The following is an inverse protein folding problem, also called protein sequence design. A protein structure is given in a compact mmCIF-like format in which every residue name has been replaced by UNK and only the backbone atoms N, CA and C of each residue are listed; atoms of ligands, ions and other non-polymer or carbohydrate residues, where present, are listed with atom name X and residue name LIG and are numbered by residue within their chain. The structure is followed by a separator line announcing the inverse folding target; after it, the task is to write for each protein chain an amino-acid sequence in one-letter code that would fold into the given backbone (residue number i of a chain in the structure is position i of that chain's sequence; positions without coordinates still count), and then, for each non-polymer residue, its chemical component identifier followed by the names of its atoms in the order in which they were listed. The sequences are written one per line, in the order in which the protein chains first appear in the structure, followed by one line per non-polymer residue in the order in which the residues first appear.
data_IF_121268465014
#
_entry.id   IF_121268465014
#
_cell.length_a   1.000
_cell.length_b   1.000
_cell.length_c   1.000
_cell.angle_alpha   90.00
_cell.angle_beta   90.00
_cell.angle_gamma   90.00
#
_symmetry.space_group_name_H-M   'P 1'
#
loop_
_entity.id
_entity.type
_entity.pdbx_description
1 polymer ?
#
# COMPACT_ATOMS: atom_id res chain seq x y z
N UNK A 1 7.44 -12.41 -6.65
CA UNK A 1 5.93 -11.88 -6.38
C UNK A 1 5.71 -12.11 -5.07
N UNK A 2 5.29 -13.11 -4.37
CA UNK A 2 4.97 -13.38 -3.02
C UNK A 2 5.79 -12.40 -1.94
N UNK A 3 7.18 -13.01 -2.21
CA UNK A 3 8.37 -12.46 -1.16
C UNK A 3 8.78 -11.06 -1.42
N UNK A 4 8.18 -10.28 -2.60
CA UNK A 4 8.25 -8.98 -3.06
C UNK A 4 7.19 -8.51 -2.27
N UNK A 5 6.14 -8.88 -2.32
CA UNK A 5 4.85 -8.11 -1.63
C UNK A 5 5.17 -8.15 -0.04
N UNK A 6 5.00 -9.84 0.84
CA UNK A 6 5.79 -9.80 1.86
C UNK A 6 6.70 -8.32 2.36
N UNK A 7 7.65 -7.98 1.33
CA UNK A 7 8.36 -7.37 1.72
C UNK A 7 7.87 -5.38 1.94
N UNK A 8 7.45 -5.39 0.98
CA UNK A 8 6.04 -4.19 0.68
C UNK A 8 5.41 -4.28 2.35
N UNK A 9 4.66 -5.32 2.21
CA UNK A 9 4.06 -5.15 3.99
C UNK A 9 4.82 -5.04 5.09
N UNK A 10 6.10 -5.37 4.97
CA UNK A 10 7.16 -5.06 6.12
C UNK A 10 7.33 -3.45 6.12
N UNK A 11 7.72 -3.09 4.91
CA UNK A 11 8.34 -1.96 5.22
C UNK A 11 7.15 -0.83 5.22
N UNK A 12 5.88 -1.30 4.95
CA UNK A 12 4.60 -0.15 5.14
C UNK A 12 4.38 -0.22 6.41
N UNK A 13 4.50 -1.07 7.43
CA UNK A 13 4.56 -1.26 8.76
C UNK A 13 5.59 -0.25 9.49
N UNK A 14 6.84 -0.46 8.76
CA UNK A 14 8.03 0.03 9.51
C UNK A 14 7.78 1.70 9.51
N UNK A 15 7.54 2.23 8.21
CA UNK A 15 7.14 3.51 7.96
C UNK A 15 5.81 3.86 8.59
N UNK A 16 4.95 3.23 9.09
CA UNK A 16 3.86 3.84 9.79
C UNK A 16 3.03 3.72 8.46
N UNK A 17 2.78 3.47 7.14
CA UNK A 17 1.90 3.20 6.59
C UNK A 17 0.35 2.77 6.82
N UNK A 18 0.78 1.60 6.93
CA UNK A 18 -0.47 0.45 7.37
C UNK A 18 -0.94 1.28 8.86
N UNK A 19 -0.27 2.08 9.95
CA UNK A 19 -0.75 2.18 10.84
C UNK A 19 -2.10 3.55 10.07
N UNK A 20 -1.28 4.73 9.72
CA UNK A 20 -2.60 5.58 8.86
C UNK A 20 -3.20 5.19 7.77
N UNK A 21 -3.39 3.88 7.31
CA UNK A 21 -4.19 2.87 6.54
C UNK A 21 -5.30 2.63 7.20
N UNK A 22 -5.04 1.70 8.21
CA UNK A 22 -5.78 1.35 9.57
C UNK A 22 -6.96 3.12 10.28
N UNK A 23 -5.98 3.44 10.27
CA UNK A 23 -6.73 4.71 10.88
C UNK A 23 -7.65 6.06 9.83
N UNK A 24 -7.64 5.76 8.69
CA UNK A 24 -8.30 6.00 7.41
C UNK A 24 -9.40 5.04 7.23
N UNK A 25 -9.22 3.61 8.25
CA UNK A 25 -10.69 2.77 7.98
C UNK A 25 -10.64 2.36 6.62
N UNK A 26 -9.08 2.23 5.60
CA UNK A 26 -9.29 1.27 4.48
C UNK A 26 -9.13 -0.31 4.91
N UNK A 27 -10.01 -0.60 4.37
CA UNK A 27 -10.47 -2.26 4.51
C UNK A 27 -9.17 -3.21 4.06
N UNK A 28 -8.45 -3.75 4.71
CA UNK A 28 -7.71 -5.11 4.29
C UNK A 28 -7.27 -5.67 2.89
N UNK A 29 -8.57 -6.04 2.49
CA UNK A 29 -8.34 -6.16 1.08
C UNK A 29 -8.20 -5.43 -0.09
N UNK A 30 -8.40 -3.89 -0.34
CA UNK A 30 -8.36 -2.91 -0.60
C UNK A 30 -6.77 -2.83 -0.64
N UNK A 31 -6.34 -2.81 0.25
CA UNK A 31 -4.74 -2.28 0.61
C UNK A 31 -3.84 -3.58 0.10
N UNK A 32 -4.47 -4.66 -0.06
CA UNK A 32 -3.68 -6.09 -0.39
C UNK A 32 -4.21 -6.23 -1.73
N UNK A 33 -4.99 -5.64 -2.53
CA UNK A 33 -4.76 -5.34 -3.84
C UNK A 33 -4.21 -4.57 -4.62
N UNK A 34 -4.13 -2.69 -3.53
CA UNK A 34 -3.46 -2.46 -4.21
C UNK A 34 -2.06 -2.62 -4.47
N UNK A 35 -1.35 -2.90 -3.11
CA UNK A 35 0.09 -3.05 -3.50
C UNK A 35 0.59 -4.74 -3.77
N UNK A 36 -0.09 -5.76 -4.31
CA UNK A 36 -0.12 -6.94 -5.14
C UNK A 36 0.31 -6.41 -6.36
N UNK A 37 -0.28 -5.07 -6.87
CA UNK A 37 0.15 -4.57 -8.63
C UNK A 37 1.38 -4.09 -8.59
N UNK A 38 1.94 -3.96 -7.07
CA UNK A 38 2.81 -2.60 -7.02
C UNK A 38 3.81 -3.17 -6.35
N UNK A 39 4.60 -3.52 -7.63
CA UNK A 39 6.29 -4.15 -6.70
C UNK A 39 7.73 -3.58 -5.54
N UNK A 40 8.52 -2.92 -5.18
CA UNK A 40 9.64 -2.43 -5.12
C UNK A 40 10.17 -1.45 -5.75
N UNK A 41 9.49 -0.87 -6.36
CA UNK A 41 10.15 -0.11 -7.68
C UNK A 41 10.59 1.04 -7.30
N UNK A 42 11.30 1.60 -7.78
CA UNK A 42 12.47 3.24 -7.68
C UNK A 42 11.01 4.60 -6.82
N UNK A 43 9.63 4.01 -7.57
CA UNK A 43 8.76 4.99 -7.15
C UNK A 43 8.03 4.80 -6.08
N UNK A 44 8.22 3.68 -5.48
CA UNK A 44 7.88 3.12 -4.32
C UNK A 44 8.98 3.71 -3.02
N UNK A 45 10.37 3.15 -3.32
CA UNK A 45 11.75 3.69 -2.52
C UNK A 45 11.03 4.78 -2.32
N UNK A 46 11.37 5.83 -3.23
CA UNK A 46 11.14 7.38 -3.54
C UNK A 46 10.19 7.61 -2.65
N UNK A 47 8.80 7.19 -2.46
CA UNK A 47 7.76 7.75 -1.89
C UNK A 47 8.26 7.81 -0.22
N UNK A 48 8.42 6.07 0.20
CA UNK A 48 9.08 6.33 1.27
C UNK A 48 10.52 7.04 1.78
N UNK A 49 11.34 7.21 1.14
CA UNK A 49 12.31 8.43 1.45
C UNK A 49 11.35 9.44 1.59
N UNK A 50 10.76 9.70 1.17
CA UNK A 50 9.79 11.36 1.02
C UNK A 50 9.08 11.26 2.77
N UNK A 51 8.64 10.35 2.82
CA UNK A 51 7.96 10.53 4.26
C UNK A 51 8.80 10.24 5.14
N UNK A 52 10.12 9.37 5.63
CA UNK A 52 11.26 9.71 5.87
C UNK A 52 11.55 11.17 6.33
N UNK A 53 12.12 11.99 4.75
CA UNK A 53 12.49 13.34 5.20
C UNK A 53 11.65 13.95 5.93
N UNK A 54 9.90 13.75 6.05
CA UNK A 54 8.93 14.58 6.60
C UNK A 54 9.03 14.28 7.96
N UNK A 55 9.79 13.22 8.26
CA UNK A 55 10.05 12.79 9.79
C UNK A 55 11.08 13.52 10.06
N UNK A 56 12.36 13.81 9.23
CA UNK A 56 13.22 14.14 9.98
C UNK A 56 13.26 15.85 10.56
N UNK A 57 12.47 16.46 9.47
CA UNK A 57 12.04 17.84 9.27
C UNK A 57 10.94 18.14 10.99
N UNK A 58 10.34 17.49 11.20
CA UNK A 58 9.73 16.97 12.47
C UNK A 58 10.99 16.84 13.36
N UNK A 59 11.42 15.80 13.71
CA UNK A 59 12.99 15.60 14.44
C UNK A 59 13.58 15.21 14.21
N UNK A 60 14.88 16.74 13.61
CA UNK A 60 16.17 16.24 13.58
C UNK A 60 17.04 15.27 13.95
N UNK A 61 17.48 14.28 13.18
CA UNK A 61 18.45 13.56 13.43
C UNK A 61 17.53 11.80 13.59
N UNK A 62 17.13 11.74 13.11
CA UNK A 62 15.73 10.66 13.74
C UNK A 62 16.42 10.23 12.54
N UNK A 63 16.43 10.29 10.68
CA UNK A 63 16.75 9.22 9.60
C UNK A 63 18.36 9.05 10.16
N UNK A 64 19.40 9.64 10.23
CA UNK A 64 20.52 9.00 10.55
C UNK A 64 20.99 8.21 11.60
N UNK A 65 20.10 8.32 12.81
CA UNK A 65 19.65 7.38 13.96
C UNK A 65 19.09 5.93 13.45
N UNK A 66 18.23 6.13 12.89
CA UNK A 66 17.51 4.92 11.90
C UNK A 66 18.20 4.08 11.12
N UNK A 67 19.21 4.86 10.34
CA UNK A 67 20.40 4.29 9.30
C UNK A 67 20.72 3.27 9.89
N UNK A 68 21.54 3.94 11.01
CA UNK A 68 22.59 3.35 11.62
C UNK A 68 21.76 1.81 12.39
N UNK A 69 20.71 1.71 12.82
CA UNK A 69 19.96 0.84 13.23
C UNK A 69 20.08 0.01 12.30
N UNK A 70 19.09 0.47 10.96
CA UNK A 70 18.88 -0.48 9.83
C UNK A 70 20.54 -1.14 9.35
N UNK A 71 21.02 -0.34 9.19
CA UNK A 71 22.91 -0.91 8.85
C UNK A 71 23.13 -1.96 10.18
N UNK A 72 23.13 -1.86 11.33
CA UNK A 72 23.16 -2.98 12.19
C UNK A 72 22.62 -4.13 12.19
N UNK A 73 21.01 -3.78 11.92
CA UNK A 73 20.09 -5.12 12.04
C UNK A 73 20.52 -6.22 10.57
N UNK A 74 20.62 -5.36 9.49
CA UNK A 74 21.56 -6.05 8.56
C UNK A 74 23.18 -6.81 8.90
N UNK A 75 23.51 -6.38 9.56
CA UNK A 75 24.72 -7.22 9.82
C UNK A 75 24.43 -8.25 10.72
N UNK A 76 23.59 -8.44 11.86
CA UNK A 76 22.94 -9.10 12.47
C UNK A 76 22.27 -9.66 11.61
N UNK A 77 21.32 -9.39 10.50
CA UNK A 77 20.81 -10.91 9.98
C UNK A 77 21.49 -11.70 9.02
N UNK A 78 22.34 -11.38 8.51
CA UNK A 78 23.94 -11.72 7.60
C UNK A 78 24.52 -12.54 8.33
N UNK A 79 24.59 -12.53 9.77
CA UNK A 79 25.55 -13.63 10.54
C UNK A 79 24.39 -14.22 11.20
N UNK A 80 23.28 -14.04 11.40
CA UNK A 80 22.39 -15.36 11.64
C UNK A 80 21.69 -16.05 10.35
N UNK A 81 22.11 -15.61 9.19
CA UNK A 81 21.27 -16.37 8.08
C UNK A 81 20.19 -16.39 8.11
N UNK A 82 19.66 -15.08 7.94
CA UNK A 82 18.06 -14.83 7.54
C UNK A 82 18.07 -14.21 6.42
N UNK A 83 16.82 -14.48 6.28
CA UNK A 83 16.33 -13.01 4.93
C UNK A 83 17.06 -11.84 4.96
N UNK A 84 17.60 -11.20 4.09
CA UNK A 84 18.41 -9.77 3.70
C UNK A 84 17.50 -9.16 3.46
N UNK A 85 16.50 -9.35 2.57
CA UNK A 85 15.57 -8.52 1.41
C UNK A 85 15.61 -7.04 2.21
N UNK A 86 14.28 -7.58 3.44
CA UNK A 86 13.65 -6.12 3.92
C UNK A 86 14.69 -5.23 4.25
N UNK A 87 15.83 -6.14 5.31
CA UNK A 87 16.90 -5.19 5.79
C UNK A 87 17.61 -4.18 4.77
N UNK A 88 18.03 -4.68 3.62
CA UNK A 88 18.24 -4.08 2.37
C UNK A 88 17.55 -2.85 2.00
N UNK A 89 16.29 -3.30 2.11
CA UNK A 89 15.14 -2.38 1.30
C UNK A 89 15.48 -1.18 1.99
N UNK A 90 15.17 -1.59 3.65
CA UNK A 90 15.05 -0.36 4.92
C UNK A 90 16.64 0.57 4.62
N UNK A 91 17.64 -0.09 4.55
CA UNK A 91 18.79 0.53 4.18
C UNK A 91 18.46 1.66 3.25
N UNK A 92 18.79 0.96 2.53
CA UNK A 92 18.50 1.71 0.71
C UNK A 92 17.27 2.77 0.99
N UNK A 93 16.15 2.86 1.40
CA UNK A 93 15.38 4.01 1.53
C UNK A 93 15.92 4.76 2.16
N UNK A 94 16.47 4.63 3.51
CA UNK A 94 16.82 4.99 4.34
C UNK A 94 18.21 6.19 3.93
N UNK A 95 18.84 5.58 3.06
CA UNK A 95 20.26 6.06 2.55
C UNK A 95 19.43 7.34 1.17
N UNK A 96 18.54 6.74 0.45
CA UNK A 96 17.99 7.24 -0.52
C UNK A 96 17.46 8.65 0.18
N UNK A 97 16.58 8.83 1.58
CA UNK A 97 16.44 9.91 2.37
C UNK A 97 17.48 11.12 2.62
N UNK A 98 18.46 10.27 3.46
CA UNK A 98 20.07 10.98 3.64
C UNK A 98 20.50 11.47 2.44
N UNK A 99 20.47 11.13 1.25
CA UNK A 99 21.41 12.11 0.09
C UNK A 99 20.16 12.90 -0.38
N UNK A 100 18.84 12.83 -0.32
CA UNK A 100 18.21 13.61 -0.79
C UNK A 100 18.23 14.96 0.21
N UNK A 101 18.06 14.62 1.52
CA UNK A 101 18.26 15.65 3.05
C UNK A 101 19.55 16.51 2.39
N UNK A 102 20.59 15.63 1.99
CA UNK A 102 22.19 16.60 1.94
C UNK A 102 21.80 17.68 0.81
N UNK A 103 21.15 17.20 -0.74
CA UNK A 103 21.00 18.18 -1.69
C UNK A 103 20.00 18.86 -1.21
N UNK A 104 18.87 19.01 -0.13
CA UNK A 104 18.30 20.01 -0.06
C UNK A 104 18.66 20.58 1.48
N UNK A 105 19.11 20.30 2.09
CA UNK A 105 20.16 21.40 2.91
C UNK A 105 21.62 22.04 2.14
N UNK A 106 21.46 22.31 1.25
CA UNK A 106 22.98 23.42 0.59
C UNK A 106 21.96 24.68 0.06
N UNK A 107 21.48 25.24 0.67
CA UNK A 107 21.07 26.80 0.41
C UNK A 107 22.46 27.51 0.68
N UNK A 108 22.45 28.58 -0.45
CA UNK A 108 23.71 29.67 -0.33
C UNK A 108 25.04 29.38 -0.49
N UNK A 109 25.26 28.88 -1.66
CA UNK A 109 26.68 29.33 -2.74
C UNK A 109 26.36 30.00 -4.24
N UNK A 110 24.98 29.48 -4.50
CA UNK A 110 24.97 29.99 -6.15
C UNK A 110 23.32 30.68 -6.17
N UNK A 111 23.38 31.19 -5.66
CA UNK A 111 21.63 32.25 -6.35
C UNK A 111 21.28 32.59 -7.32
N UNK A 112 20.12 32.44 -7.80
CA UNK A 112 19.79 33.12 -8.80
C UNK A 112 19.56 32.25 -10.30
N UNK A 113 17.80 32.41 -10.12
CA UNK A 113 16.99 32.77 -11.12
C UNK A 113 16.45 31.11 -11.84
N UNK A 114 15.24 31.05 -11.30
CA UNK A 114 14.52 30.44 -12.29
C UNK A 114 13.08 30.13 -11.42
N UNK A 115 11.64 31.36 -11.87
CA UNK A 115 10.97 30.82 -11.66
C UNK A 115 10.05 29.87 -12.47
N UNK A 116 9.78 28.96 -11.86
CA UNK A 116 9.19 28.25 -12.69
C UNK A 116 7.65 26.99 -11.69
N UNK A 117 7.09 27.51 -11.66
CA UNK A 117 5.20 26.89 -11.44
C UNK A 117 5.48 25.70 -11.01
N UNK A 118 5.55 25.63 -9.62
CA UNK A 118 5.34 23.94 -9.35
C UNK A 118 3.47 23.80 -9.28
N UNK A 119 3.21 22.83 -10.35
CA UNK A 119 2.12 22.04 -10.40
C UNK A 119 2.11 21.10 -8.93
N UNK A 120 1.60 21.35 -8.11
CA UNK A 120 1.36 20.37 -7.02
C UNK A 120 0.50 19.32 -7.56
N UNK A 121 1.54 18.27 -7.37
CA UNK A 121 0.73 16.97 -7.90
C UNK A 121 0.65 16.40 -6.67
N UNK A 122 -0.83 16.37 -6.15
CA UNK A 122 -1.32 15.90 -4.59
C UNK A 122 -1.01 14.30 -4.98
N UNK A 123 -0.74 13.20 -4.26
CA UNK A 123 -0.80 12.17 -3.92
C UNK A 123 -1.84 11.75 -4.15
N UNK A 124 -2.50 10.41 -5.31
CA UNK A 124 -3.35 9.94 -5.56
C UNK A 124 -3.86 8.65 -4.45
N UNK A 125 -4.03 9.51 -3.34
CA UNK A 125 -5.21 8.68 -1.84
C UNK A 125 -6.84 9.01 -2.27
N UNK A 126 -6.53 9.45 -3.26
CA UNK A 126 -8.40 9.61 -3.81
C UNK A 126 -8.58 8.49 -4.79
N UNK A 127 -7.67 7.56 -5.52
CA UNK A 127 -8.15 6.22 -5.89
C UNK A 127 -8.43 5.48 -4.99
N UNK A 128 -8.46 5.06 -3.80
CA UNK A 128 -9.01 4.40 -2.36
C UNK A 128 -10.20 5.16 -1.93
N UNK A 129 -10.53 6.02 -2.24
CA UNK A 129 -11.93 6.80 -1.80
C UNK A 129 -13.80 6.42 -2.65
N UNK A 130 -13.26 5.93 -3.78
CA UNK A 130 -14.23 6.32 -4.59
C UNK A 130 -15.39 5.10 -5.19
N UNK A 131 -15.52 3.69 -4.17
CA UNK A 131 -15.72 2.78 -4.40
C UNK A 131 -17.12 2.14 -3.46
N UNK A 132 -17.29 3.06 -2.48
CA UNK A 132 -18.63 2.90 -1.25
C UNK A 132 -18.82 3.74 -1.25
N UNK A 133 -19.69 4.47 -2.02
CA UNK A 133 -21.01 5.57 -1.97
C UNK A 133 -22.14 4.93 -2.79
N UNK A 134 -23.08 4.99 -2.65
CA UNK A 134 -24.50 4.80 -3.24
C UNK A 134 -24.99 4.42 -5.08
N UNK A 135 -24.48 3.35 -5.29
CA UNK A 135 -25.36 2.72 -5.73
C UNK A 135 -27.41 3.31 -4.98
N UNK A 136 -27.81 4.08 -5.72
CA UNK A 136 -29.65 4.17 -6.15
C UNK A 136 -29.87 4.90 -7.18
N UNK A 137 -30.56 4.80 -8.02
CA UNK A 137 -32.07 5.00 -8.11
C UNK A 137 -32.44 6.32 -9.55
N UNK A 138 -31.75 6.04 -10.67
CA UNK A 138 -32.76 6.04 -11.89
C UNK A 138 -33.34 7.25 -12.19
N UNK A 139 -34.06 7.38 -13.76
CA UNK A 139 -33.78 7.65 -14.79
C UNK A 139 -33.87 9.10 -15.89
N UNK A 140 -33.19 9.73 -16.38
CA UNK A 140 -33.89 10.49 -18.04
C UNK A 140 -33.50 9.87 -19.18
N UNK A 141 -34.79 10.25 -20.24
CA UNK A 141 -34.97 9.69 -20.88
C UNK A 141 -34.02 10.51 -22.43
N UNK A 142 -33.88 9.79 -23.44
CA UNK A 142 -34.25 10.61 -24.81
C UNK A 142 -33.78 10.02 -26.47
N UNK A 143 -35.09 9.44 -26.59
CA UNK A 143 -34.56 9.40 -28.49
C UNK A 143 -34.46 8.19 -28.96
N UNK A 144 -35.79 7.29 -29.50
CA UNK A 144 -35.76 6.49 -30.13
C UNK A 144 -36.20 7.30 -31.45
N UNK A 145 -35.86 6.78 -33.08
CA UNK A 145 -36.55 5.33 -33.47
C UNK A 145 -35.71 4.24 -34.43
N UNK A 146 -35.69 3.08 -34.53
CA UNK A 146 -36.44 2.78 -35.79
C UNK A 146 -36.80 1.11 -35.83
N UNK A 147 -38.13 0.51 -36.35
CA UNK A 147 -38.19 -0.49 -36.45
C UNK A 147 -37.32 -1.83 -36.59
N UNK A 148 -37.87 -2.92 -36.46
CA UNK A 148 -39.17 -3.55 -36.31
C UNK A 148 -38.88 -5.16 -36.23
N UNK A 149 -39.87 -5.85 -36.40
CA UNK A 149 -40.40 -6.76 -35.63
C UNK A 149 -40.77 -8.50 -36.31
N UNK A 150 -40.07 -9.51 -35.01
CA UNK A 150 -41.22 -10.37 -35.09
C UNK A 150 -40.14 -11.73 -34.37
N UNK A 151 -40.73 -12.04 -33.53
CA UNK A 151 -40.80 -13.42 -32.92
C UNK A 151 -40.91 -14.84 -33.31
N UNK A 152 -40.37 -15.62 -32.07
CA UNK A 152 -40.66 -17.29 -32.05
C UNK A 152 -40.55 -17.43 -30.58
N UNK A 153 -41.27 -18.20 -29.91
CA UNK A 153 -41.35 -18.42 -28.47
C UNK A 153 -40.53 -19.69 -28.15
N UNK A 154 -40.14 -20.17 -27.02
CA UNK A 154 -39.49 -21.42 -26.44
C UNK A 154 -39.29 -21.06 -25.46
N UNK A 155 -39.46 -21.04 -24.13
CA UNK A 155 -40.15 -22.05 -22.75
C UNK A 155 -39.16 -23.17 -22.53
N UNK A 156 -38.42 -22.73 -21.23
CA UNK A 156 -38.29 -23.25 -20.03
C UNK A 156 -36.81 -24.40 -20.36
N UNK A 157 -36.34 -23.99 -19.00
CA UNK A 157 -35.19 -25.01 -18.24
C UNK A 157 -35.50 -24.97 -16.93
N UNK A 158 -35.70 -25.56 -16.26
CA UNK A 158 -35.55 -25.75 -14.76
C UNK A 158 -34.09 -26.50 -14.60
N UNK A 159 -33.26 -25.70 -13.46
CA UNK A 159 -32.48 -26.59 -13.25
C UNK A 159 -31.92 -26.03 -11.48
N UNK A 160 -32.63 -26.62 -10.42
CA UNK A 160 -32.08 -26.89 -8.98
C UNK A 160 -31.22 -27.40 -8.89
N UNK A 161 -29.82 -26.64 -8.65
CA UNK A 161 -29.23 -27.46 -7.71
C UNK A 161 -28.90 -26.46 -6.59
N UNK A 162 -28.99 -26.79 -5.05
CA UNK A 162 -29.07 -26.35 -4.10
C UNK A 162 -27.30 -27.66 -3.82
N UNK A 163 -26.15 -27.26 -2.99
CA UNK A 163 -26.62 -27.59 -1.68
C UNK A 163 -25.12 -26.82 -0.83
N UNK A 164 -24.88 -26.23 0.34
CA UNK A 164 -23.98 -25.61 1.22
C UNK A 164 -22.66 -26.62 1.42
N UNK A 165 -21.23 -25.80 1.64
CA UNK A 165 -21.20 -25.50 2.96
C UNK A 165 -21.06 -26.04 3.65
N UNK A 166 -19.65 -26.56 4.05
CA UNK A 166 -19.05 -27.03 5.15
C UNK A 166 -17.75 -26.48 6.26
N UNK A 167 -17.77 -25.55 7.11
CA UNK A 167 -17.07 -25.35 7.80
C UNK A 167 -16.40 -26.39 8.74
N UNK A 168 -15.50 -26.20 8.72
CA UNK A 168 -14.06 -27.29 10.20
C UNK A 168 -13.82 -26.42 11.40
N UNK A 169 -14.30 -26.59 12.59
CA UNK A 169 -13.91 -26.20 13.79
C UNK A 169 -13.58 -27.16 14.41
N UNK A 170 -12.15 -26.95 14.77
CA UNK A 170 -11.34 -27.94 15.37
C UNK A 170 -10.89 -27.25 16.98
N UNK A 171 -12.20 -28.32 17.85
CA UNK A 171 -12.05 -27.74 19.41
C UNK A 171 -10.21 -27.91 20.57
N UNK A 172 -9.99 -27.08 20.60
CA UNK A 172 -8.81 -27.48 21.76
C UNK A 172 -8.91 -27.34 23.06
N UNK A 173 -8.53 -29.04 23.55
CA UNK A 173 -9.15 -28.64 25.31
C UNK A 173 -7.80 -28.75 26.12
N UNK A 174 -7.37 -27.79 26.81
CA UNK A 174 -6.45 -27.81 27.47
C UNK A 174 -6.21 -28.87 29.02
N UNK A 175 -5.26 -29.82 29.29
CA UNK A 175 -5.16 -30.35 30.57
C UNK A 175 -4.62 -29.88 31.37
N UNK A 176 -5.15 -29.25 32.64
CA UNK A 176 -4.17 -28.42 33.86
C UNK A 176 -3.51 -29.83 34.33
N UNK A 177 -2.03 -29.27 34.70
CA UNK A 177 -1.33 -29.64 35.64
C UNK A 177 -1.87 -28.70 37.28
N UNK A 178 -1.90 -29.78 37.97
CA UNK A 178 -1.97 -29.34 39.17
C UNK A 178 -0.65 -29.88 39.63
N UNK A 179 -0.18 -29.12 40.78
CA UNK A 179 0.70 -29.48 42.05
C UNK A 179 0.98 -31.05 42.74
#
# INVERSE_FOLDING_TARGET
EFQEMMTVFQLLHWNGTLKALRERKCSRQSVISYYSQRGLDEYMRSSMALDWLGQEQRSPGILGAELNVAQRELVLARRRGVELRFHKEKTEILSLALSQAFIHQTPDVFSQSSSDTSQQEHLPLHTLYNQDSNADISPSCGLSPTRHNSTVQISSTDLHYDTSSACSQQTYVPVNYSE
#
